data_IF_133498024130
#
_entry.id   IF_133498024130
#
_cell.length_a   1.000
_cell.length_b   1.000
_cell.length_c   1.000
_cell.angle_alpha   90.00
_cell.angle_beta   90.00
_cell.angle_gamma   90.00
#
_symmetry.space_group_name_H-M   'P 1'
#
loop_
_entity.id
_entity.type
_entity.pdbx_description
1 polymer ?
#
# COMPACT_ATOMS: atom_id res chain seq x y z
N UNK A 1 2.03 -18.91 17.55
CA UNK A 1 1.29 -17.43 16.31
C UNK A 1 2.25 -16.61 16.44
N UNK A 2 2.97 -16.14 15.36
CA UNK A 2 4.47 -15.30 15.13
C UNK A 2 3.91 -14.06 14.34
N UNK A 3 4.40 -12.81 15.10
CA UNK A 3 4.18 -11.76 14.20
C UNK A 3 4.94 -11.15 13.55
N UNK A 4 5.15 -10.53 12.30
CA UNK A 4 5.56 -10.14 11.18
C UNK A 4 5.53 -8.74 11.00
N UNK A 5 6.32 -7.78 10.72
CA UNK A 5 6.25 -6.20 10.50
C UNK A 5 6.65 -6.45 9.11
N UNK A 6 6.34 -5.67 8.10
CA UNK A 6 6.83 -5.14 7.13
C UNK A 6 6.55 -3.62 6.30
N UNK A 7 7.52 -3.15 5.92
CA UNK A 7 7.07 -1.60 5.56
C UNK A 7 7.70 -1.54 4.01
N UNK A 8 6.42 -1.27 3.46
CA UNK A 8 6.41 -0.84 2.10
C UNK A 8 7.19 0.80 1.75
N UNK A 9 8.47 -0.16 0.58
CA UNK A 9 9.03 1.16 0.53
C UNK A 9 7.82 1.88 -0.47
N UNK A 10 7.85 3.22 -0.20
CA UNK A 10 7.87 4.12 -1.48
C UNK A 10 6.03 3.70 -1.41
N UNK A 11 5.14 2.90 -0.59
CA UNK A 11 3.94 3.15 -0.67
C UNK A 11 3.13 3.95 -1.27
N UNK A 12 3.45 5.65 -1.26
CA UNK A 12 2.37 6.07 -2.09
C UNK A 12 2.95 6.38 -3.33
N UNK A 13 3.91 5.95 -4.12
CA UNK A 13 4.36 5.88 -5.61
C UNK A 13 3.65 5.17 -6.10
N UNK A 14 2.76 3.79 -5.53
CA UNK A 14 2.10 2.74 -6.06
C UNK A 14 0.63 3.11 -6.14
N UNK A 15 0.12 4.33 -5.90
CA UNK A 15 -1.07 4.61 -5.95
C UNK A 15 -1.58 5.42 -7.15
N UNK A 16 -2.51 5.21 -7.43
CA UNK A 16 -2.92 5.35 -8.83
C UNK A 16 -3.57 7.28 -8.94
N UNK A 17 -3.08 8.00 -9.33
CA UNK A 17 -3.98 9.30 -9.96
C UNK A 17 -5.70 9.07 -10.46
N UNK A 18 -6.76 9.83 -9.75
CA UNK A 18 -7.86 9.60 -9.80
C UNK A 18 -8.03 11.28 -10.97
N UNK A 19 -7.48 11.75 -10.91
CA UNK A 19 -7.07 13.17 -11.66
C UNK A 19 -5.53 13.93 -12.18
N UNK A 20 -5.69 14.48 -12.96
CA UNK A 20 -4.65 15.57 -12.99
C UNK A 20 -4.16 16.51 -12.00
N UNK A 21 -2.89 15.82 -11.53
CA UNK A 21 -2.45 16.97 -10.61
C UNK A 21 -1.37 17.79 -10.77
N UNK A 22 -1.40 18.78 -10.56
CA UNK A 22 0.11 19.84 -11.12
C UNK A 22 0.54 20.19 -9.97
N UNK A 23 1.67 20.63 -9.69
CA UNK A 23 2.75 21.11 -8.08
C UNK A 23 3.21 22.40 -8.88
N UNK A 24 3.47 23.16 -8.11
CA UNK A 24 4.87 23.97 -8.22
C UNK A 24 6.48 23.24 -8.34
N UNK A 25 7.45 23.49 -8.87
CA UNK A 25 8.54 22.82 -9.23
C UNK A 25 8.88 23.16 -8.10
N UNK A 26 9.07 21.27 -7.54
CA UNK A 26 10.04 21.58 -6.16
C UNK A 26 11.26 22.36 -5.55
N UNK A 27 11.70 23.07 -4.74
CA UNK A 27 12.81 23.72 -4.60
C UNK A 27 14.04 22.50 -4.59
N UNK A 28 14.85 22.93 -5.49
CA UNK A 28 16.02 21.73 -5.53
C UNK A 28 15.96 21.23 -6.91
N UNK A 29 15.30 21.49 -7.75
CA UNK A 29 15.12 21.31 -9.06
C UNK A 29 15.25 22.73 -10.17
N UNK A 30 16.22 21.92 -10.73
CA UNK A 30 16.59 23.77 -11.91
C UNK A 30 15.66 24.13 -12.87
N UNK A 31 15.06 25.11 -12.12
CA UNK A 31 13.62 26.34 -12.75
C UNK A 31 14.66 26.68 -13.87
N UNK A 32 14.81 26.07 -14.96
CA UNK A 32 15.46 26.26 -16.12
C UNK A 32 14.18 27.16 -17.26
N UNK A 33 12.97 26.61 -16.49
CA UNK A 33 11.66 27.15 -17.04
C UNK A 33 10.61 27.87 -15.48
N UNK A 34 11.03 29.16 -15.16
CA UNK A 34 10.58 29.24 -14.17
C UNK A 34 9.03 29.36 -13.84
N UNK A 35 8.73 29.62 -15.21
CA UNK A 35 7.16 29.47 -15.09
C UNK A 35 5.92 27.91 -15.25
N UNK A 36 7.25 27.11 -15.47
CA UNK A 36 6.00 25.91 -15.59
C UNK A 36 5.75 25.23 -13.89
N UNK A 37 5.24 23.99 -14.15
CA UNK A 37 4.21 23.26 -13.07
C UNK A 37 4.58 22.16 -13.40
N UNK A 38 5.28 21.15 -12.53
CA UNK A 38 4.94 19.83 -12.62
C UNK A 38 3.28 19.07 -12.68
N UNK A 39 3.15 18.12 -13.94
CA UNK A 39 2.03 17.42 -13.72
C UNK A 39 2.70 15.49 -12.71
N UNK A 40 2.09 15.51 -12.08
CA UNK A 40 2.30 14.36 -11.32
C UNK A 40 1.65 12.87 -12.38
N UNK A 41 2.34 11.86 -12.11
CA UNK A 41 2.24 10.68 -13.04
C UNK A 41 1.99 9.56 -12.13
N UNK A 42 2.20 9.57 -10.37
CA UNK A 42 1.73 8.57 -9.68
C UNK A 42 1.37 9.92 -8.48
N UNK A 43 0.81 8.93 -7.29
CA UNK A 43 0.69 9.84 -5.81
C UNK A 43 1.94 9.95 -5.09
N UNK A 44 1.75 11.16 -4.25
CA UNK A 44 3.39 11.63 -3.30
C UNK A 44 2.88 11.94 -1.97
N UNK A 45 3.90 11.43 -1.31
CA UNK A 45 3.92 12.09 0.18
C UNK A 45 3.29 13.73 -0.22
N UNK A 46 1.83 13.64 1.21
CA UNK A 46 1.99 15.12 1.29
C UNK A 46 0.48 15.31 0.41
N UNK A 47 0.08 14.78 -0.40
CA UNK A 47 -1.05 14.49 -1.14
C UNK A 47 -2.36 13.88 -0.34
N UNK A 48 -3.36 14.98 0.12
CA UNK A 48 -4.74 14.46 0.66
C UNK A 48 -5.04 13.25 0.42
N UNK A 49 -4.98 12.69 -1.36
CA UNK A 49 -5.55 11.48 -1.54
C UNK A 49 -4.41 10.45 -1.59
N UNK A 50 -2.86 10.33 -1.37
CA UNK A 50 -2.06 9.79 -1.69
C UNK A 50 -2.33 8.57 -0.54
N UNK A 51 -3.18 8.26 0.30
CA UNK A 51 -3.14 7.23 1.07
C UNK A 51 -4.20 6.36 0.84
N UNK A 52 -5.49 7.33 0.21
CA UNK A 52 -6.57 6.72 -0.28
C UNK A 52 -6.26 5.54 -1.19
N UNK A 53 -4.93 6.37 -2.29
CA UNK A 53 -4.63 5.84 -3.74
C UNK A 53 -3.82 4.41 -3.05
N UNK A 54 -3.02 4.52 -2.63
CA UNK A 54 -2.17 3.62 -1.73
C UNK A 54 -2.76 2.65 -1.29
N UNK A 55 -3.96 2.77 0.39
CA UNK A 55 -5.02 1.88 0.40
C UNK A 55 -6.07 1.10 -0.81
N UNK A 56 -6.23 1.84 -1.66
CA UNK A 56 -6.67 1.10 -2.70
C UNK A 56 -6.05 -0.15 -3.47
N UNK A 57 -4.92 0.30 -3.35
CA UNK A 57 -3.64 -0.45 -5.00
C UNK A 57 -3.86 -1.54 -3.65
N UNK A 58 -3.14 -1.55 -2.44
CA UNK A 58 -2.79 -2.78 -1.49
C UNK A 58 -4.23 -3.68 -1.00
N UNK A 59 -5.26 -3.48 -0.76
CA UNK A 59 -6.42 -4.28 -1.22
C UNK A 59 -6.54 -4.81 -2.10
N UNK A 60 -6.57 -4.58 -3.69
CA UNK A 60 -6.67 -4.69 -4.98
C UNK A 60 -5.48 -5.92 -4.88
N UNK A 61 -4.30 -5.64 -4.08
CA UNK A 61 -3.25 -6.75 -4.67
C UNK A 61 -3.78 -8.11 -3.08
N UNK A 62 -3.82 -7.48 -2.11
CA UNK A 62 -4.57 -8.89 -0.96
C UNK A 62 -5.72 -9.28 -1.49
N UNK A 63 -6.57 -8.61 -1.86
CA UNK A 63 -7.56 -9.58 -2.59
C UNK A 63 -7.63 -10.61 -3.79
N UNK A 64 -6.85 -10.33 -4.95
CA UNK A 64 -6.22 -10.68 -5.54
C UNK A 64 -5.41 -12.03 -4.87
N UNK A 65 -4.41 -12.09 -4.08
CA UNK A 65 -4.05 -12.99 -3.11
C UNK A 65 -4.82 -13.90 -2.37
N UNK A 66 -6.33 -13.77 -3.01
CA UNK A 66 -7.02 -14.49 -2.14
C UNK A 66 -7.50 -14.39 -0.81
N UNK A 67 -6.95 -12.91 -0.13
CA UNK A 67 -7.47 -12.42 1.08
C UNK A 67 -8.80 -11.93 0.91
N UNK A 68 -9.93 -12.01 2.36
CA UNK A 68 -10.70 -11.21 2.09
C UNK A 68 -10.77 -9.97 3.18
N UNK A 69 -11.41 -8.91 3.37
CA UNK A 69 -11.71 -8.11 3.93
C UNK A 69 -12.58 -8.39 5.43
N UNK A 70 -12.13 -8.44 6.96
CA UNK A 70 -12.27 -8.88 7.95
C UNK A 70 -13.75 -8.14 8.55
N UNK A 71 -14.63 -9.16 8.90
CA UNK A 71 -15.75 -8.23 9.82
C UNK A 71 -15.58 -7.04 10.53
N UNK A 72 -14.72 -7.32 11.27
CA UNK A 72 -14.12 -6.50 12.64
C UNK A 72 -14.45 -5.28 12.18
N UNK A 73 -12.94 -4.85 11.03
CA UNK A 73 -12.28 -3.95 10.68
C UNK A 73 -11.73 -4.03 8.87
N UNK A 74 -11.93 -2.62 8.33
CA UNK A 74 -11.37 -2.39 6.64
C UNK A 74 -10.10 -2.94 6.27
N UNK A 75 -9.34 -2.51 7.64
CA UNK A 75 -7.62 -2.88 7.51
C UNK A 75 -7.33 -4.13 8.06
N UNK A 76 -7.84 -4.89 8.54
CA UNK A 76 -8.04 -6.59 8.14
C UNK A 76 -8.35 -7.52 7.15
N UNK A 77 -7.25 -7.94 6.38
CA UNK A 77 -7.98 -9.38 5.78
C UNK A 77 -7.49 -10.64 6.15
N UNK A 78 -8.17 -11.53 5.49
CA UNK A 78 -7.92 -12.94 6.33
C UNK A 78 -7.87 -13.87 5.08
N UNK A 79 -7.12 -14.88 5.14
CA UNK A 79 -7.49 -15.77 4.12
C UNK A 79 -7.40 -17.05 5.24
N UNK A 80 -8.16 -18.01 3.99
CA UNK A 80 -8.19 -19.34 5.16
C UNK A 80 -8.17 -20.61 3.79
N UNK A 81 -6.89 -21.21 4.48
CA UNK A 81 -6.46 -22.48 3.08
C UNK A 81 -5.84 -23.26 3.62
N UNK A 82 -6.51 -24.63 3.17
CA UNK A 82 -6.39 -25.78 3.52
C UNK A 82 -6.35 -26.31 5.09
N UNK A 83 -6.90 -24.93 5.85
CA UNK A 83 -7.22 -25.35 7.38
C UNK A 83 -6.82 -24.66 7.97
N UNK A 84 -5.87 -24.11 7.44
CA UNK A 84 -5.01 -22.77 8.20
C UNK A 84 -5.13 -21.08 7.84
N UNK A 85 -4.82 -20.27 8.88
CA UNK A 85 -4.86 -19.50 8.96
C UNK A 85 -4.06 -18.25 8.37
N UNK A 86 -4.35 -17.17 7.44
CA UNK A 86 -3.13 -16.07 7.67
C UNK A 86 -4.39 -15.01 7.48
N UNK A 87 -3.41 -14.08 8.49
CA UNK A 87 -4.10 -12.60 8.81
C UNK A 87 -3.03 -11.29 8.31
N UNK A 88 -3.42 -10.39 7.41
CA UNK A 88 -3.06 -9.26 7.39
C UNK A 88 -3.48 -8.02 7.87
N UNK A 89 -3.02 -7.18 8.67
CA UNK A 89 -3.50 -5.82 8.85
C UNK A 89 -2.72 -4.93 8.23
N UNK A 90 -3.20 -3.55 7.67
CA UNK A 90 -2.89 -2.89 6.91
C UNK A 90 -2.85 -1.78 7.45
N UNK A 91 -1.30 -0.79 7.87
CA UNK A 91 -1.56 0.36 8.80
C UNK A 91 -0.41 1.23 8.25
N UNK A 92 -1.67 2.35 7.02
CA UNK A 92 -0.49 2.78 6.23
C UNK A 92 0.28 2.42 5.65
N UNK A 93 1.47 2.55 5.68
CA UNK A 93 2.68 1.67 4.94
C UNK A 93 2.86 0.56 5.72
N UNK A 94 2.57 -0.07 7.08
CA UNK A 94 3.08 -1.08 7.50
C UNK A 94 2.34 -2.23 7.34
N UNK A 95 2.35 -3.09 7.40
CA UNK A 95 1.62 -5.05 7.04
C UNK A 95 2.23 -5.64 8.29
N UNK A 96 1.34 -5.94 8.96
CA UNK A 96 1.34 -6.59 10.16
C UNK A 96 0.85 -8.11 9.57
N UNK A 97 1.55 -9.23 9.85
CA UNK A 97 1.34 -10.53 8.67
C UNK A 97 1.59 -11.39 10.25
N UNK A 98 0.20 -12.38 10.45
CA UNK A 98 -0.13 -13.46 11.77
C UNK A 98 -0.72 -14.55 11.16
N UNK A 99 -0.26 -15.57 11.68
CA UNK A 99 -1.26 -16.85 11.76
C UNK A 99 -0.37 -18.23 12.38
N UNK A 100 -1.14 -19.40 11.38
CA UNK A 100 -0.74 -21.09 11.80
C UNK A 100 -0.29 -21.28 10.18
N UNK A 101 -0.23 -20.73 9.26
CA UNK A 101 0.51 -20.50 7.60
C UNK A 101 1.96 -20.19 7.68
N UNK A 102 2.65 -20.72 8.46
CA UNK A 102 4.24 -20.00 8.37
C UNK A 102 4.42 -20.12 6.51
N UNK A 103 3.80 -20.49 5.94
CA UNK A 103 4.68 -20.97 4.47
C UNK A 103 3.98 -19.58 3.47
N UNK A 104 2.70 -19.46 3.78
CA UNK A 104 1.79 -18.06 3.03
C UNK A 104 2.68 -16.60 3.94
N UNK A 105 2.92 -16.84 5.38
CA UNK A 105 3.26 -15.95 6.01
C UNK A 105 4.55 -15.52 5.45
N UNK A 106 5.96 -16.10 5.44
CA UNK A 106 6.77 -16.12 4.19
C UNK A 106 6.98 -15.52 3.09
N UNK A 107 5.59 -16.38 2.47
CA UNK A 107 5.88 -16.13 0.50
C UNK A 107 4.87 -14.43 0.96
N UNK A 108 4.29 -13.80 1.83
CA UNK A 108 3.56 -12.46 1.50
C UNK A 108 4.69 -11.73 2.15
N UNK A 109 5.48 -11.93 2.88
CA UNK A 109 6.82 -11.34 3.96
C UNK A 109 7.64 -10.90 2.80
N UNK A 110 7.79 -11.61 1.53
CA UNK A 110 9.04 -11.25 0.85
C UNK A 110 8.40 -10.65 -0.47
N UNK A 111 7.09 -10.72 -1.00
CA UNK A 111 6.27 -10.77 -2.00
C UNK A 111 5.69 -9.03 -2.47
N UNK A 112 5.77 -7.93 -1.63
CA UNK A 112 4.75 -6.66 -1.22
C UNK A 112 6.16 -5.90 -1.64
#
# INVERSE_FOLDING_TARGET
MDLWQMDVKNAFLHGELDRDIYINQPQGLNQEKPNFVCKLKKTLYGLKQASRAWYGKIVEFLVESGYHVGPADSSLFVKVQGGKLSVVLVYVDDLFITGDDKDEINEQGQTC
#
